data_IF_027514172877
#
_entry.id   IF_027514172877
#
_cell.length_a   1.000
_cell.length_b   1.000
_cell.length_c   1.000
_cell.angle_alpha   90.00
_cell.angle_beta   90.00
_cell.angle_gamma   90.00
#
_symmetry.space_group_name_H-M   'P 1'
#
loop_
_entity.id
_entity.type
_entity.pdbx_description
1 polymer ?
#
# COMPACT_ATOMS: atom_id res chain seq x y z
N UNK A 1 63.04 -35.08 31.87
CA UNK A 1 62.93 -34.41 30.54
C UNK A 1 61.79 -33.57 30.17
N UNK A 2 61.81 -32.76 28.69
CA UNK A 2 61.33 -32.04 28.89
C UNK A 2 60.88 -31.81 27.23
N UNK A 3 59.43 -31.98 27.33
CA UNK A 3 58.95 -32.06 26.27
C UNK A 3 58.84 -30.95 25.41
N UNK A 4 59.79 -30.95 24.04
CA UNK A 4 59.55 -29.11 23.07
C UNK A 4 57.68 -29.10 22.26
N UNK A 5 56.93 -28.15 22.79
CA UNK A 5 55.98 -28.10 22.08
C UNK A 5 56.22 -26.94 20.82
N UNK A 6 56.07 -28.30 20.03
CA UNK A 6 56.29 -27.61 18.18
C UNK A 6 55.06 -26.80 18.14
N UNK A 7 55.31 -24.72 18.27
CA UNK A 7 54.28 -23.94 18.09
C UNK A 7 54.44 -23.94 16.62
N UNK A 8 53.24 -24.41 15.32
CA UNK A 8 53.15 -24.53 14.17
C UNK A 8 52.93 -23.13 14.12
N UNK A 9 53.40 -22.28 13.44
CA UNK A 9 52.87 -20.80 13.10
C UNK A 9 52.53 -21.09 11.84
N UNK A 10 51.19 -20.00 11.76
CA UNK A 10 50.40 -20.00 10.16
C UNK A 10 51.82 -19.20 8.96
N UNK A 11 51.99 -20.00 8.14
CA UNK A 11 52.64 -19.14 7.04
C UNK A 11 51.71 -17.75 6.66
N UNK A 12 52.56 -16.54 6.02
CA UNK A 12 51.89 -15.60 5.18
C UNK A 12 51.09 -15.99 3.91
N UNK A 13 51.53 -17.06 3.29
CA UNK A 13 50.45 -17.54 2.04
C UNK A 13 49.32 -18.47 2.64
N UNK A 14 49.30 -19.22 3.10
CA UNK A 14 48.00 -19.55 4.21
C UNK A 14 47.24 -18.80 4.52
N UNK A 15 47.93 -17.35 5.57
CA UNK A 15 46.56 -16.52 5.47
C UNK A 15 46.38 -15.67 4.26
N UNK A 16 47.09 -15.53 2.94
CA UNK A 16 46.57 -14.54 1.93
C UNK A 16 45.66 -15.96 1.09
N UNK A 17 45.52 -16.64 0.95
CA UNK A 17 44.17 -18.08 0.54
C UNK A 17 43.16 -18.00 1.12
N UNK A 18 43.39 -17.98 2.82
CA UNK A 18 41.94 -17.49 3.26
C UNK A 18 41.15 -16.48 3.06
N UNK A 19 41.93 -14.99 3.19
CA UNK A 19 41.49 -14.11 2.80
C UNK A 19 41.01 -13.97 1.00
N UNK A 20 41.41 -14.72 0.37
CA UNK A 20 40.98 -14.49 -1.45
C UNK A 20 39.29 -15.59 -1.45
N UNK A 21 39.78 -16.51 -0.46
CA UNK A 21 37.99 -17.55 -0.18
C UNK A 21 37.20 -16.78 0.74
N UNK A 22 37.36 -16.09 1.57
CA UNK A 22 35.83 -15.80 2.12
C UNK A 22 35.56 -14.25 0.97
N UNK A 23 36.96 -13.80 0.26
CA UNK A 23 36.35 -12.60 -0.96
C UNK A 23 35.22 -12.88 -1.97
N UNK A 24 36.13 -14.11 -2.26
CA UNK A 24 35.15 -14.96 -3.09
C UNK A 24 33.71 -15.23 -2.80
N UNK A 25 33.71 -15.70 -1.76
CA UNK A 25 32.59 -16.15 -1.18
C UNK A 25 31.35 -15.03 -0.70
N UNK A 26 31.85 -13.81 -0.04
CA UNK A 26 31.57 -12.74 0.26
C UNK A 26 30.39 -11.99 -1.14
N UNK A 27 31.14 -12.31 -2.23
CA UNK A 27 30.89 -11.63 -3.67
C UNK A 27 29.78 -12.16 -4.21
N UNK A 28 29.84 -13.61 -3.40
CA UNK A 28 28.86 -14.44 -4.38
C UNK A 28 27.24 -14.36 -3.34
N UNK A 29 27.52 -14.28 -2.16
CA UNK A 29 26.60 -14.28 -0.92
C UNK A 29 25.69 -13.22 -1.39
N UNK A 30 26.78 -11.62 -1.68
CA UNK A 30 26.15 -10.47 -1.93
C UNK A 30 25.03 -10.20 -3.04
N UNK A 31 25.31 -11.13 -4.17
CA UNK A 31 24.67 -10.94 -5.34
C UNK A 31 23.50 -11.74 -5.28
N UNK A 32 22.73 -12.84 -4.49
CA UNK A 32 22.09 -13.50 -4.82
C UNK A 32 20.73 -13.15 -3.71
N UNK A 33 21.07 -12.13 -2.38
CA UNK A 33 20.20 -11.28 -1.35
C UNK A 33 19.17 -10.43 -2.04
N UNK A 34 19.34 -9.08 -2.73
CA UNK A 34 18.53 -8.14 -3.46
C UNK A 34 17.32 -9.05 -4.02
N UNK A 35 17.47 -10.11 -4.72
CA UNK A 35 16.68 -10.84 -5.60
C UNK A 35 15.38 -11.39 -5.21
N UNK A 36 15.55 -12.14 -3.92
CA UNK A 36 14.73 -12.98 -2.72
C UNK A 36 13.61 -12.14 -2.72
N UNK A 37 14.52 -10.74 -2.09
CA UNK A 37 13.28 -9.77 -1.24
C UNK A 37 12.37 -9.56 -2.46
N UNK A 38 12.78 -9.10 -3.77
CA UNK A 38 11.96 -8.61 -4.25
C UNK A 38 10.63 -9.33 -4.71
N UNK A 39 11.34 -10.71 -5.09
CA UNK A 39 10.16 -11.85 -5.53
C UNK A 39 9.55 -11.73 -4.34
N UNK A 40 9.63 -11.75 -2.70
CA UNK A 40 8.79 -11.71 -2.11
C UNK A 40 7.76 -10.74 -1.94
N UNK A 41 8.22 -9.65 -1.97
CA UNK A 41 7.61 -8.30 -2.20
C UNK A 41 6.60 -8.35 -3.20
N UNK A 42 7.04 -8.74 -4.20
CA UNK A 42 5.85 -8.80 -5.64
C UNK A 42 4.78 -9.95 -5.63
N UNK A 43 5.13 -10.99 -4.91
CA UNK A 43 4.19 -12.40 -4.39
C UNK A 43 3.46 -11.78 -3.42
N UNK A 44 3.61 -10.76 -1.94
CA UNK A 44 2.50 -10.42 -1.47
C UNK A 44 1.50 -9.41 -2.25
N UNK A 45 2.25 -8.56 -2.23
CA UNK A 45 1.19 -7.62 -3.20
C UNK A 45 0.24 -8.34 -4.43
N UNK A 46 0.95 -9.24 -4.56
CA UNK A 46 0.13 -10.21 -5.75
C UNK A 46 -1.13 -10.84 -4.70
N UNK A 47 -0.95 -11.59 -4.16
CA UNK A 47 -1.66 -12.13 -2.96
C UNK A 47 -2.64 -10.96 -2.91
N UNK A 48 -2.53 -10.08 -1.95
CA UNK A 48 -3.49 -8.76 -1.40
C UNK A 48 -4.41 -8.27 -3.18
N UNK A 49 -3.87 -8.07 -4.08
CA UNK A 49 -4.60 -7.72 -5.16
C UNK A 49 -5.98 -8.85 -5.53
N UNK A 50 -5.48 -10.35 -5.44
CA UNK A 50 -5.99 -11.23 -5.58
C UNK A 50 -7.74 -11.29 -4.59
N UNK A 51 -7.08 -10.56 -2.97
CA UNK A 51 -8.12 -10.83 -2.15
C UNK A 51 -8.64 -9.42 -2.34
N UNK A 52 -8.24 -8.60 -2.78
CA UNK A 52 -9.03 -7.12 -3.45
C UNK A 52 -10.03 -7.62 -3.92
N UNK A 53 -9.09 -8.03 -5.37
CA UNK A 53 -10.32 -8.23 -6.30
C UNK A 53 -11.62 -9.58 -6.19
N UNK A 54 -11.81 -10.17 -5.00
CA UNK A 54 -12.31 -10.99 -4.77
C UNK A 54 -13.60 -10.39 -3.84
N UNK A 55 -13.43 -9.21 -2.77
CA UNK A 55 -13.58 -8.22 -1.97
C UNK A 55 -14.65 -7.10 -2.93
N UNK A 56 -14.01 -6.57 -4.01
CA UNK A 56 -14.85 -5.74 -4.80
C UNK A 56 -15.73 -6.55 -5.70
N UNK A 57 -15.75 -7.99 -6.37
CA UNK A 57 -16.24 -8.58 -7.24
C UNK A 57 -17.67 -9.24 -6.23
N UNK A 58 -17.44 -9.76 -4.87
CA UNK A 58 -18.36 -9.48 -3.83
C UNK A 58 -19.28 -8.61 -3.77
N UNK A 59 -18.61 -7.21 -3.39
CA UNK A 59 -19.18 -5.91 -3.74
C UNK A 59 -19.99 -5.78 -4.69
N UNK A 60 -19.61 -5.83 -6.03
CA UNK A 60 -20.61 -5.87 -7.00
C UNK A 60 -21.63 -6.64 -7.12
N UNK A 61 -21.36 -7.99 -7.06
CA UNK A 61 -22.64 -8.42 -6.75
C UNK A 61 -23.71 -7.91 -5.51
N UNK A 62 -23.30 -7.33 -4.84
CA UNK A 62 -24.55 -6.94 -3.56
C UNK A 62 -24.81 -5.86 -4.15
N UNK A 63 -24.63 -4.99 -4.54
CA UNK A 63 -24.85 -3.60 -4.89
C UNK A 63 -24.93 -3.49 -6.40
N UNK A 64 -24.72 -3.99 -7.26
CA UNK A 64 -24.90 -4.12 -9.12
C UNK A 64 -23.88 -3.05 -9.57
N UNK A 65 -22.75 -2.59 -8.28
CA UNK A 65 -21.76 -1.60 -9.55
C UNK A 65 -20.67 -1.89 -8.54
N UNK A 66 -19.90 -1.55 -9.22
CA UNK A 66 -18.19 -1.35 -8.23
C UNK A 66 -18.23 -0.60 -7.41
N UNK A 67 -17.69 -0.78 -6.19
CA UNK A 67 -16.94 0.99 -5.48
C UNK A 67 -16.49 2.00 -6.46
N UNK A 68 -17.55 3.17 -5.70
CA UNK A 68 -16.94 4.51 -6.32
C UNK A 68 -15.84 4.65 -6.41
N UNK A 69 -14.66 4.85 -7.58
CA UNK A 69 -13.59 5.36 -7.58
C UNK A 69 -13.16 6.95 -6.52
N UNK A 70 -12.29 7.28 -6.89
CA UNK A 70 -12.17 8.98 -6.86
C UNK A 70 -11.78 9.53 -8.60
N UNK A 71 -12.37 10.12 -8.96
CA UNK A 71 -12.29 10.88 -10.02
C UNK A 71 -10.87 11.28 -10.37
N UNK A 72 -10.66 11.99 -9.30
CA UNK A 72 -9.64 13.17 -9.72
C UNK A 72 -8.26 11.77 -9.06
N UNK A 73 -7.51 11.53 -7.94
CA UNK A 73 -6.53 10.72 -7.54
C UNK A 73 -6.87 9.44 -7.50
N UNK A 74 -6.33 8.34 -8.23
CA UNK A 74 -6.65 7.11 -8.18
C UNK A 74 -6.19 6.27 -6.63
N UNK A 75 -5.17 7.07 -5.67
CA UNK A 75 -4.29 6.71 -5.08
C UNK A 75 -5.00 7.03 -3.80
N UNK A 76 -6.54 7.84 -3.69
CA UNK A 76 -6.86 8.82 -2.80
C UNK A 76 -8.43 8.65 -2.86
N UNK A 77 -8.73 6.52 -3.24
CA UNK A 77 -9.95 6.12 -3.20
C UNK A 77 -10.61 5.94 -1.87
N UNK A 78 -11.87 5.67 -2.09
CA UNK A 78 -13.10 5.16 -0.75
C UNK A 78 -12.65 3.57 -0.42
N UNK A 79 -12.10 2.65 -0.96
CA UNK A 79 -12.40 1.38 -1.04
C UNK A 79 -12.24 1.07 0.36
N UNK A 80 -11.25 1.44 0.87
CA UNK A 80 -11.50 1.09 2.85
C UNK A 80 -12.93 0.85 3.21
N UNK A 81 -13.30 2.10 3.37
CA UNK A 81 -15.28 2.51 3.64
C UNK A 81 -15.84 1.37 2.68
N UNK A 82 -15.69 1.60 1.74
CA UNK A 82 -16.51 0.37 0.67
C UNK A 82 -16.87 -0.63 1.22
N UNK A 83 -15.42 -1.26 1.13
CA UNK A 83 -15.47 -2.94 1.71
C UNK A 83 -15.58 -3.10 2.77
N UNK A 84 -15.06 -2.19 4.07
CA UNK A 84 -15.37 -2.99 5.16
C UNK A 84 -16.68 -2.19 5.95
N UNK A 85 -17.28 -1.19 5.69
CA UNK A 85 -18.39 -0.73 5.49
C UNK A 85 -18.26 0.52 6.70
N UNK A 86 -19.49 1.55 6.54
CA UNK A 86 -19.35 2.96 7.59
C UNK A 86 -20.93 2.72 7.93
N UNK A 87 -20.71 3.47 9.30
CA UNK A 87 -22.08 3.62 10.08
C UNK A 87 -22.41 5.07 9.53
N UNK A 88 -23.66 5.22 9.24
CA UNK A 88 -24.22 6.24 8.71
C UNK A 88 -25.40 7.04 10.03
N UNK A 89 -25.03 8.21 10.36
CA UNK A 89 -25.92 8.91 10.76
C UNK A 89 -27.26 9.52 10.13
N UNK A 90 -28.27 9.39 9.58
CA UNK A 90 -28.75 10.18 9.40
C UNK A 90 -29.49 11.69 9.87
N UNK A 91 -29.46 11.92 11.17
CA UNK A 91 -29.60 12.86 11.86
C UNK A 91 -28.57 13.98 11.72
N UNK A 92 -27.27 13.53 11.88
CA UNK A 92 -26.14 14.65 11.39
C UNK A 92 -25.72 14.69 10.23
N UNK A 93 -26.26 13.67 9.40
CA UNK A 93 -25.26 13.17 7.91
C UNK A 93 -23.81 12.98 8.00
N UNK A 94 -23.46 12.39 9.00
CA UNK A 94 -21.99 11.87 9.05
C UNK A 94 -22.12 10.78 9.09
N UNK A 95 -20.13 9.96 8.70
CA UNK A 95 -20.66 8.88 8.64
C UNK A 95 -19.74 8.55 9.37
N UNK A 96 -19.60 7.52 10.50
CA UNK A 96 -18.22 6.50 11.22
C UNK A 96 -17.90 5.56 10.93
N UNK A 97 -16.19 5.51 11.17
CA UNK A 97 -15.60 4.32 10.66
C UNK A 97 -16.02 3.42 12.32
N UNK A 98 -16.83 2.17 12.10
CA UNK A 98 -16.88 1.12 12.94
C UNK A 98 -15.49 0.52 14.13
N UNK A 99 -14.66 0.62 13.50
CA UNK A 99 -13.55 0.50 13.62
C UNK A 99 -12.29 1.45 14.45
N UNK A 100 -12.50 2.70 13.79
CA UNK A 100 -11.48 3.36 14.80
C UNK A 100 -12.29 4.17 15.43
N UNK A 101 -13.94 4.44 15.12
CA UNK A 101 -14.62 5.44 15.62
C UNK A 101 -14.74 7.25 15.37
N UNK A 102 -13.56 6.85 14.71
CA UNK A 102 -13.50 8.65 13.53
C UNK A 102 -14.95 8.83 13.04
N UNK A 103 -15.68 10.23 12.78
CA UNK A 103 -16.44 10.94 12.62
C UNK A 103 -16.09 11.63 11.12
N UNK A 104 -16.68 11.19 9.87
CA UNK A 104 -16.33 11.80 8.73
C UNK A 104 -17.76 13.01 8.70
N UNK A 105 -17.19 14.24 8.07
CA UNK A 105 -18.60 15.08 7.27
C UNK A 105 -18.17 14.76 5.98
N UNK A 106 -19.63 14.85 5.48
CA UNK A 106 -19.26 14.50 3.68
C UNK A 106 -18.30 15.59 2.84
N UNK A 107 -18.38 16.78 4.03
CA UNK A 107 -16.74 17.88 3.37
C UNK A 107 -15.94 17.03 3.09
N UNK A 108 -15.64 16.56 4.26
CA UNK A 108 -14.32 15.47 4.51
C UNK A 108 -14.43 14.60 3.34
N UNK A 109 -15.32 13.92 3.36
CA UNK A 109 -15.20 12.78 2.11
C UNK A 109 -14.97 13.32 0.85
N UNK A 110 -15.91 14.30 0.21
CA UNK A 110 -15.51 15.00 -0.64
C UNK A 110 -14.26 15.31 -1.06
N UNK A 111 -13.81 15.97 0.07
CA UNK A 111 -12.09 16.60 -0.05
C UNK A 111 -11.32 15.23 -0.16
N UNK A 112 -11.07 14.54 0.42
CA UNK A 112 -10.29 13.44 0.93
C UNK A 112 -10.08 12.14 -0.61
N UNK A 113 -11.99 11.97 -0.87
CA UNK A 113 -11.92 10.93 -1.90
C UNK A 113 -13.16 11.22 -3.07
N UNK A 114 -13.06 12.84 -3.35
CA UNK A 114 -13.95 12.83 -4.42
C UNK A 114 -15.78 12.58 -4.62
N UNK A 115 -15.93 12.12 -3.46
CA UNK A 115 -17.11 11.28 -3.44
C UNK A 115 -18.10 11.63 -2.07
N UNK A 116 -19.31 11.86 -2.32
CA UNK A 116 -20.44 12.10 -1.20
C UNK A 116 -20.29 12.04 -0.50
N UNK A 117 -20.28 10.68 -0.40
CA UNK A 117 -20.53 9.68 0.98
C UNK A 117 -20.01 8.21 0.22
N UNK A 118 -20.25 7.01 1.20
CA UNK A 118 -20.50 5.76 0.67
C UNK A 118 -21.34 5.01 0.49
N UNK A 119 -21.33 3.91 -0.32
CA UNK A 119 -22.37 3.23 -0.49
C UNK A 119 -22.87 2.66 0.44
N UNK A 120 -21.67 1.52 0.84
CA UNK A 120 -22.00 0.57 1.94
C UNK A 120 -21.75 1.20 3.55
N UNK A 121 -23.26 1.97 3.19
CA UNK A 121 -23.38 2.36 4.82
C UNK A 121 -24.75 2.18 5.64
N UNK A 122 -24.66 2.07 6.86
CA UNK A 122 -25.79 1.32 7.33
C UNK A 122 -25.96 2.11 8.42
N UNK A 123 -27.04 2.48 9.29
CA UNK A 123 -27.27 3.14 10.91
C UNK A 123 -26.70 2.08 11.89
N UNK A 124 -26.62 0.79 12.03
CA UNK A 124 -26.31 -0.37 12.97
C UNK A 124 -25.20 -1.46 12.57
N UNK A 125 -24.29 -1.58 13.23
CA UNK A 125 -23.20 -2.36 13.18
C UNK A 125 -23.40 -4.24 12.52
N UNK A 126 -24.41 -4.54 12.78
CA UNK A 126 -25.32 -5.70 12.87
C UNK A 126 -25.99 -5.73 11.21
N UNK A 127 -25.88 -4.88 10.34
CA UNK A 127 -26.23 -4.59 9.18
C UNK A 127 -25.28 -4.49 8.15
N UNK A 128 -24.29 -4.21 9.09
CA UNK A 128 -22.71 -4.07 8.08
C UNK A 128 -22.73 -4.63 6.95
N UNK A 129 -22.33 -5.20 5.71
CA UNK A 129 -21.59 -5.40 5.35
C UNK A 129 -20.17 -5.49 4.86
N UNK A 130 -19.45 -6.56 5.42
CA UNK A 130 -17.69 -6.51 5.20
C UNK A 130 -17.54 -7.54 4.39
N UNK A 131 -16.88 -7.51 3.30
CA UNK A 131 -16.24 -7.93 1.99
C UNK A 131 -14.98 -7.74 2.03
N UNK A 132 -14.38 -7.70 3.14
CA UNK A 132 -12.63 -7.03 3.30
C UNK A 132 -12.62 -6.98 4.19
N UNK A 133 -11.50 -8.15 4.87
CA UNK A 133 -11.19 -7.72 6.77
C UNK A 133 -9.88 -7.05 6.59
N UNK A 134 -9.72 -5.45 6.70
CA UNK A 134 -8.46 -5.04 6.71
C UNK A 134 -7.92 -5.66 8.22
N UNK A 135 -5.89 -5.52 7.42
CA UNK A 135 -5.14 -5.95 8.63
C UNK A 135 -4.59 -4.50 9.13
N UNK A 136 -4.11 -4.60 10.54
CA UNK A 136 -3.13 -2.90 10.59
C UNK A 136 -2.00 -2.94 9.65
N UNK A 137 -1.14 -3.78 9.00
CA UNK A 137 -0.34 -3.14 8.45
C UNK A 137 -0.50 -2.98 6.92
N UNK A 138 -2.21 -3.38 6.53
CA UNK A 138 -2.48 -3.29 5.07
C UNK A 138 -2.94 -1.82 5.16
N UNK A 139 -3.61 -0.79 6.61
CA UNK A 139 -4.34 0.13 6.80
C UNK A 139 -3.50 1.31 7.23
N UNK A 140 -3.56 2.25 6.90
CA UNK A 140 -2.65 3.65 7.12
C UNK A 140 -3.65 4.57 7.20
N UNK A 141 -3.76 5.38 8.25
CA UNK A 141 -4.27 6.89 8.34
C UNK A 141 -4.13 8.10 7.10
N UNK A 142 -5.06 8.51 7.34
CA UNK A 142 -4.53 10.32 6.51
C UNK A 142 -5.20 11.31 7.60
N UNK A 143 -4.13 12.22 7.87
CA UNK A 143 -4.06 13.42 8.48
C UNK A 143 -3.61 14.68 8.60
N UNK A 144 -4.23 15.66 8.29
CA UNK A 144 -3.18 17.07 7.91
C UNK A 144 -2.70 17.67 9.26
N UNK A 145 -3.63 17.03 10.86
CA UNK A 145 -2.87 17.33 12.03
C UNK A 145 -1.61 16.72 12.05
N UNK A 146 -1.74 15.80 12.21
CA UNK A 146 -0.33 14.38 12.15
C UNK A 146 0.95 15.05 11.76
N UNK A 147 1.85 15.42 12.56
CA UNK A 147 2.81 15.41 11.91
C UNK A 147 4.03 14.73 10.84
N UNK A 148 5.09 15.23 10.42
CA UNK A 148 5.77 14.31 8.94
C UNK A 148 6.31 12.89 9.44
N UNK A 149 6.40 13.02 11.30
CA UNK A 149 7.16 11.82 11.75
C UNK A 149 6.10 11.03 12.22
N UNK A 150 4.48 10.83 11.85
CA UNK A 150 3.70 10.12 12.09
C UNK A 150 3.39 8.71 10.78
N UNK A 151 4.03 7.62 11.17
CA UNK A 151 3.67 6.22 10.82
C UNK A 151 2.56 5.96 9.91
N UNK A 152 1.62 6.35 11.05
CA UNK A 152 -0.07 6.12 11.12
C UNK A 152 -0.59 5.10 10.59
N UNK A 153 -0.23 4.02 12.09
CA UNK A 153 -0.25 2.64 11.58
C UNK A 153 -1.49 1.99 12.30
N UNK A 154 -2.38 0.88 11.49
CA UNK A 154 -3.77 0.32 12.55
C UNK A 154 -4.83 1.44 12.13
N UNK A 155 -5.66 1.22 12.96
CA UNK A 155 -6.80 2.02 13.60
C UNK A 155 -7.47 2.79 14.77
N UNK A 156 -6.12 3.07 15.27
CA UNK A 156 -6.64 3.85 16.60
C UNK A 156 -6.63 5.34 16.25
N UNK A 157 -7.46 5.92 16.75
CA UNK A 157 -7.18 7.56 16.12
C UNK A 157 -7.90 8.56 16.80
N UNK A 158 -6.92 9.72 16.48
CA UNK A 158 -6.91 10.84 17.71
C UNK A 158 -7.56 11.99 17.37
N UNK A 159 -7.40 11.81 16.32
CA UNK A 159 -7.83 13.60 14.87
C UNK A 159 -9.09 13.61 14.67
N UNK A 160 -9.78 14.90 14.29
CA UNK A 160 -11.34 14.58 13.69
C UNK A 160 -11.41 14.99 12.15
N UNK A 161 -9.75 15.07 11.64
CA UNK A 161 -10.01 15.18 9.53
C UNK A 161 -9.37 13.53 9.62
N UNK A 162 -9.19 12.44 10.16
CA UNK A 162 -8.29 11.65 10.16
C UNK A 162 -8.98 10.48 9.22
N UNK A 163 -8.89 10.04 8.42
CA UNK A 163 -9.41 9.25 7.68
C UNK A 163 -8.03 7.40 6.94
N UNK A 164 -9.03 6.55 6.98
CA UNK A 164 -8.30 5.51 6.52
C UNK A 164 -8.30 4.86 4.99
N UNK A 165 -7.13 4.29 4.73
CA UNK A 165 -6.60 3.92 3.29
C UNK A 165 -5.95 2.88 3.22
N UNK A 166 -6.50 2.15 2.68
CA UNK A 166 -5.71 0.59 1.95
C UNK A 166 -4.78 0.78 1.54
N UNK A 167 -3.74 0.11 1.81
CA UNK A 167 -2.26 -0.04 1.37
C UNK A 167 -2.08 -0.93 1.00
N UNK A 168 -0.90 -0.82 0.09
CA UNK A 168 0.00 -2.07 -0.26
C UNK A 168 1.04 -2.67 0.39
N UNK A 169 1.46 -3.83 0.58
CA UNK A 169 2.41 -4.32 1.70
C UNK A 169 3.59 -4.43 1.21
N UNK A 170 3.76 -3.32 0.45
CA UNK A 170 4.98 -2.53 0.41
C UNK A 170 4.83 -0.34 0.78
N UNK A 171 5.31 -0.03 1.53
CA UNK A 171 5.86 0.92 2.19
C UNK A 171 6.65 1.86 1.46
N UNK A 172 6.08 3.10 0.95
CA UNK A 172 6.98 4.07 0.09
C UNK A 172 8.31 4.52 0.37
N UNK A 173 9.16 4.37 0.04
CA UNK A 173 10.60 4.72 0.96
C UNK A 173 10.89 6.37 0.83
N UNK A 174 10.90 6.43 2.38
CA UNK A 174 11.36 7.91 2.98
C UNK A 174 12.43 8.59 2.34
N UNK A 175 13.13 8.36 1.87
CA UNK A 175 13.78 9.33 0.93
C UNK A 175 13.81 9.72 -0.28
N UNK A 176 12.67 9.25 -1.74
CA UNK A 176 12.01 9.26 -2.25
C UNK A 176 11.46 11.25 -1.61
N UNK A 177 11.21 11.65 -2.93
CA UNK A 177 10.39 13.07 -2.95
C UNK A 177 9.02 12.89 -3.74
N UNK A 178 9.32 11.88 -4.60
CA UNK A 178 7.92 11.88 -5.63
C UNK A 178 6.76 10.62 -4.92
N UNK A 179 6.23 11.06 -3.61
CA UNK A 179 5.04 10.65 -2.96
C UNK A 179 3.76 10.70 -3.46
N UNK A 180 3.77 9.14 -2.91
CA UNK A 180 2.07 8.90 -3.60
C UNK A 180 0.79 10.05 -3.22
N UNK A 181 1.04 10.51 -2.27
CA UNK A 181 -0.07 11.03 -1.61
C UNK A 181 0.43 12.35 -0.77
N UNK A 182 -0.14 13.71 -1.42
CA UNK A 182 0.52 14.79 -1.05
C UNK A 182 -0.64 15.86 -0.20
N UNK A 183 -0.95 15.90 1.05
CA UNK A 183 -2.12 16.35 1.51
C UNK A 183 -1.75 18.04 2.17
N UNK A 184 -2.57 18.81 1.42
CA UNK A 184 -2.48 20.01 1.17
C UNK A 184 -0.91 20.84 2.03
N UNK A 185 0.06 20.66 1.02
CA UNK A 185 1.12 20.73 0.77
C UNK A 185 2.24 20.14 1.47
N UNK A 186 1.81 19.29 2.67
CA UNK A 186 2.10 18.14 3.64
C UNK A 186 2.24 16.60 2.55
N UNK A 187 3.66 15.94 2.79
CA UNK A 187 3.96 14.62 2.42
C UNK A 187 3.36 13.68 3.17
N UNK A 188 2.64 12.69 2.57
CA UNK A 188 2.50 11.53 3.86
C UNK A 188 3.98 10.30 3.27
N UNK A 189 4.77 10.49 4.67
CA UNK A 189 6.04 9.85 4.31
C UNK A 189 5.28 8.02 4.31
N UNK A 190 6.42 7.60 3.78
CA UNK A 190 6.01 6.23 3.71
C UNK A 190 4.52 5.12 3.25
N UNK A 191 3.65 5.93 2.97
CA UNK A 191 1.96 5.88 2.71
C UNK A 191 2.26 5.40 1.42
N UNK A 192 1.39 4.10 0.75
CA UNK A 192 1.50 4.11 -0.08
C UNK A 192 0.45 3.06 -0.86
N UNK A 193 -0.59 3.84 -0.64
CA UNK A 193 -2.29 3.12 -1.09
C UNK A 193 -2.49 2.24 -2.60
N UNK A 194 -3.55 1.73 -2.33
CA UNK A 194 -3.89 0.81 -3.89
C UNK A 194 -4.45 2.19 -4.89
N UNK A 195 -4.08 1.98 -5.62
CA UNK A 195 -4.78 2.68 -6.84
C UNK A 195 -5.80 2.14 -7.44
N UNK A 196 -6.82 2.70 -7.42
CA UNK A 196 -8.25 2.14 -7.74
C UNK A 196 -9.13 3.13 -8.85
N UNK A 197 -9.75 2.45 -9.96
CA UNK A 197 -10.65 3.46 -11.26
C UNK A 197 -11.07 2.50 -11.54
N UNK A 198 -12.90 2.39 -11.24
CA UNK A 198 -13.72 1.96 -11.37
C UNK A 198 -14.75 2.77 -13.11
N UNK A 199 -14.83 4.07 -12.32
CA UNK A 199 -15.60 5.15 -13.36
C UNK A 199 -15.25 5.18 -15.06
N UNK A 200 -13.83 5.42 -15.13
CA UNK A 200 -13.23 5.21 -16.27
C UNK A 200 -11.79 4.02 -16.77
N UNK A 201 -12.31 2.92 -16.45
CA UNK A 201 -10.72 2.43 -16.57
C UNK A 201 -10.03 2.40 -17.97
N UNK A 202 -8.92 2.19 -17.99
CA UNK A 202 -8.50 2.49 -19.22
C UNK A 202 -7.63 0.83 -19.73
N UNK A 203 -7.10 0.01 -18.61
CA UNK A 203 -6.52 -1.06 -18.69
C UNK A 203 -7.68 -2.22 -19.51
N UNK A 204 -9.00 -2.23 -17.49
CA UNK A 204 -9.88 -3.23 -18.01
C UNK A 204 -11.08 -2.71 -18.10
N UNK A 205 -11.60 -2.24 -19.35
CA UNK A 205 -12.76 -1.48 -19.38
C UNK A 205 -14.20 -2.28 -18.87
N UNK A 206 -14.13 -3.64 -19.02
CA UNK A 206 -15.50 -3.93 -18.81
C UNK A 206 -15.15 -4.50 -17.26
N UNK A 207 -13.97 -3.51 -16.20
CA UNK A 207 -13.84 -4.20 -15.09
C UNK A 207 -14.17 -2.78 -14.15
N UNK A 208 -12.75 -2.62 -13.83
CA UNK A 208 -12.14 -1.49 -12.96
C UNK A 208 -10.46 -1.90 -13.06
N UNK A 209 -9.48 -0.98 -12.98
CA UNK A 209 -7.93 -1.09 -12.69
C UNK A 209 -7.97 -0.55 -11.20
N UNK A 210 -6.74 -1.78 -11.06
CA UNK A 210 -6.41 -1.73 -9.52
C UNK A 210 -4.96 -2.15 -9.61
N UNK A 211 -4.14 -1.45 -9.20
CA UNK A 211 -2.41 -1.49 -8.70
C UNK A 211 -2.28 -0.79 -7.88
N UNK A 212 -1.09 -1.62 -7.37
CA UNK A 212 0.58 -0.74 -6.39
C UNK A 212 1.15 -0.48 -7.18
N UNK A 213 1.83 0.60 -6.89
CA UNK A 213 3.14 1.02 -7.14
C UNK A 213 4.32 0.37 -6.35
N UNK A 214 5.53 0.03 -6.95
CA UNK A 214 6.60 -0.92 -5.33
C UNK A 214 7.85 -0.11 -6.18
N UNK A 215 8.53 0.35 -5.41
CA UNK A 215 10.25 0.59 -5.83
C UNK A 215 10.96 -0.39 -5.27
N UNK A 216 11.71 -0.16 -6.57
CA UNK A 216 12.80 -1.32 -6.62
C UNK A 216 14.27 -0.57 -7.34
N UNK A 217 15.32 0.04 -6.53
CA UNK A 217 16.31 0.64 -6.48
C UNK A 217 15.75 2.08 -7.09
N UNK A 218 16.16 2.76 -7.59
CA UNK A 218 15.41 4.14 -8.02
C UNK A 218 14.24 4.04 -8.87
N UNK A 219 13.84 3.21 -9.45
CA UNK A 219 12.88 2.61 -10.10
C UNK A 219 11.33 2.34 -9.57
N UNK A 220 10.42 3.43 -10.45
CA UNK A 220 9.13 2.45 -9.47
C UNK A 220 8.34 1.74 -10.60
N UNK A 221 8.16 0.44 -9.88
CA UNK A 221 7.40 -0.81 -10.71
C UNK A 221 5.85 -0.98 -10.19
N UNK A 222 4.88 -2.05 -10.94
CA UNK A 222 3.53 -1.74 -11.13
C UNK A 222 3.14 -3.29 -11.25
N UNK A 223 2.26 -3.37 -10.24
CA UNK A 223 1.29 -4.60 -10.39
C UNK A 223 0.06 -4.46 -10.41
N UNK A 224 -0.51 -5.29 -11.11
CA UNK A 224 -1.86 -4.66 -11.53
C UNK A 224 -2.82 -5.85 -11.97
N UNK A 225 -4.10 -5.62 -11.97
CA UNK A 225 -4.83 -6.94 -12.06
C UNK A 225 -5.39 -7.10 -13.26
N UNK A 226 -4.93 -6.50 -14.52
CA UNK A 226 -4.88 -6.44 -16.04
C UNK A 226 -3.16 -7.15 -17.10
N UNK A 227 -2.58 -7.09 -15.88
CA UNK A 227 -1.37 -7.43 -16.34
C UNK A 227 -0.38 -9.14 -15.81
N UNK A 228 -0.04 -10.10 -15.84
CA UNK A 228 0.47 -10.93 -15.00
C UNK A 228 1.64 -10.78 -14.64
N UNK A 229 2.48 -10.42 -15.47
CA UNK A 229 3.60 -9.71 -14.82
C UNK A 229 4.36 -7.89 -14.51
N UNK A 230 4.84 -7.91 -13.46
CA UNK A 230 5.50 -6.53 -12.89
C UNK A 230 6.02 -5.95 -14.21
N UNK A 231 5.55 -4.20 -14.48
CA UNK A 231 6.25 -3.68 -15.49
C UNK A 231 6.85 -2.05 -14.80
N UNK A 232 7.43 -1.43 -15.51
CA UNK A 232 7.77 0.01 -14.94
C UNK A 232 6.76 1.02 -15.27
N UNK A 233 6.97 1.78 -14.32
CA UNK A 233 5.91 2.73 -14.55
C UNK A 233 5.79 3.73 -15.87
N UNK A 234 7.30 3.66 -16.16
CA UNK A 234 7.54 4.29 -17.53
C UNK A 234 6.41 3.86 -18.44
N UNK A 235 5.65 2.31 -18.68
CA UNK A 235 4.86 1.76 -19.59
C UNK A 235 2.89 2.00 -19.08
N UNK A 236 3.11 3.07 -18.09
CA UNK A 236 1.39 2.93 -17.28
C UNK A 236 1.02 4.20 -18.54
N UNK A 237 -0.64 4.11 -18.18
CA UNK A 237 -0.72 4.56 -19.32
C UNK A 237 -0.76 6.11 -18.85
N UNK A 238 -0.41 7.04 -20.30
CA UNK A 238 -0.28 8.74 -19.39
C UNK A 238 -1.52 8.90 -18.91
N UNK A 239 -2.94 8.50 -19.05
CA UNK A 239 -3.78 8.93 -18.35
C UNK A 239 -3.72 9.05 -16.85
N UNK A 240 -3.22 7.54 -16.28
CA UNK A 240 -3.25 7.93 -14.76
C UNK A 240 -1.82 8.79 -14.64
N UNK A 241 -0.78 8.78 -14.98
CA UNK A 241 0.61 9.85 -14.95
C UNK A 241 -0.01 11.51 -15.30
N UNK A 242 -0.74 11.63 -15.67
CA UNK A 242 -1.34 13.74 -16.30
C UNK A 242 -2.06 13.92 -14.77
N UNK A 243 -2.15 13.51 -13.77
CA UNK A 243 -3.20 13.85 -13.36
C UNK A 243 -2.59 14.59 -11.67
N UNK A 244 -0.71 14.06 -11.48
CA UNK A 244 -0.01 14.80 -10.84
C UNK A 244 0.01 16.71 -11.06
N UNK A 245 -0.72 17.05 -11.03
CA UNK A 245 -0.37 18.62 -11.35
C UNK A 245 -0.92 19.43 -9.82
#
# INVERSE_FOLDING_TARGET
>A
MKRRSSTYGFTLIELLVVIAIIAVLASLVVGLSGTAGRKMTESRIQAEIAALDTAIEAYKVKFGHYPPDNPDNPALNSLYYELTGVLYSSTRRTFKDPESGNIMSPKLIKERFGVDGFVNGSKSKSELKKFYEPRAENVRHLSEEHGENDEGHGHEAHHSDEVHVLCCPSPWPFSRDDHPVVLRGKEAKTLNPWRYVSGRPVNNIKKYDLWAEYVVGDEVWIISNWRSEPFPRSQLSRYYKKRKR
#
